data_IF_706391494605
#
_entry.id   IF_706391494605
#
_cell.length_a   1.000
_cell.length_b   1.000
_cell.length_c   1.000
_cell.angle_alpha   90.00
_cell.angle_beta   90.00
_cell.angle_gamma   90.00
#
_symmetry.space_group_name_H-M   'P 1'
#
loop_
_entity.id
_entity.type
_entity.pdbx_description
1 polymer ?
#
# COMPACT_ATOMS: atom_id res chain seq x y z
N UNK A 1 6.81 -84.19 -26.09
CA UNK A 1 6.04 -83.36 -27.18
C UNK A 1 4.77 -82.77 -26.77
N UNK A 2 4.77 -81.43 -26.98
CA UNK A 2 3.51 -80.22 -26.10
C UNK A 2 3.81 -80.02 -24.37
N UNK A 3 3.40 -78.76 -24.51
CA UNK A 3 3.21 -77.46 -25.13
C UNK A 3 3.79 -76.34 -24.75
N UNK A 4 3.84 -75.59 -25.01
CA UNK A 4 4.90 -74.20 -24.48
C UNK A 4 3.21 -72.93 -24.39
N UNK A 5 2.90 -72.79 -23.03
CA UNK A 5 1.63 -71.79 -22.95
C UNK A 5 1.97 -70.52 -23.20
N UNK A 6 1.23 -69.98 -23.82
CA UNK A 6 1.12 -68.04 -24.57
C UNK A 6 0.21 -67.78 -23.52
N UNK A 7 1.62 -66.77 -22.54
CA UNK A 7 1.11 -65.36 -21.51
C UNK A 7 0.50 -64.76 -22.95
N UNK A 8 -0.90 -64.45 -22.81
CA UNK A 8 -1.24 -63.07 -23.34
C UNK A 8 -0.95 -61.99 -23.09
N UNK A 9 -0.80 -61.17 -24.65
CA UNK A 9 0.40 -59.62 -23.72
C UNK A 9 -1.10 -58.98 -23.55
N UNK A 10 -1.47 -58.73 -22.63
CA UNK A 10 -2.84 -57.95 -21.84
C UNK A 10 -2.20 -56.75 -20.90
N UNK A 11 -0.72 -57.21 -20.31
CA UNK A 11 -0.36 -55.79 -19.39
C UNK A 11 0.85 -55.23 -19.86
N UNK A 12 0.32 -53.88 -20.85
CA UNK A 12 1.40 -53.13 -20.59
C UNK A 12 0.28 -51.42 -20.37
N UNK A 13 1.20 -50.60 -19.57
CA UNK A 13 0.11 -49.31 -19.19
C UNK A 13 0.91 -48.54 -20.18
N UNK A 14 -0.05 -48.19 -20.66
CA UNK A 14 -0.74 -46.77 -21.35
C UNK A 14 0.35 -45.59 -21.30
N UNK A 15 1.26 -45.40 -22.12
CA UNK A 15 2.11 -44.07 -21.50
C UNK A 15 1.48 -42.73 -22.36
N UNK A 16 0.62 -41.40 -22.04
CA UNK A 16 0.00 -40.82 -23.08
C UNK A 16 1.07 -40.06 -23.64
N UNK A 17 0.89 -40.32 -25.01
CA UNK A 17 2.07 -39.19 -25.68
C UNK A 17 1.42 -37.63 -25.73
N UNK A 18 2.49 -37.11 -25.29
CA UNK A 18 2.47 -35.06 -25.18
C UNK A 18 1.78 -34.88 -26.42
N UNK A 19 0.91 -33.46 -26.48
CA UNK A 19 -0.03 -33.12 -26.80
C UNK A 19 0.79 -32.24 -27.90
N UNK A 20 2.18 -31.82 -28.20
CA UNK A 20 2.87 -30.37 -28.43
C UNK A 20 2.30 -31.16 -30.34
N UNK A 21 1.98 -30.42 -31.10
CA UNK A 21 2.10 -30.10 -32.55
C UNK A 21 2.27 -29.05 -32.74
N UNK A 22 3.46 -28.62 -32.61
CA UNK A 22 4.17 -27.64 -33.09
C UNK A 22 6.03 -27.75 -33.40
N UNK A 23 5.97 -27.49 -35.00
CA UNK A 23 7.45 -27.46 -35.66
C UNK A 23 8.49 -26.51 -35.10
N UNK A 24 9.73 -26.89 -34.79
CA UNK A 24 10.65 -25.86 -34.30
C UNK A 24 11.23 -25.26 -35.48
N UNK A 25 10.52 -25.30 -36.29
CA UNK A 25 11.51 -24.65 -37.55
C UNK A 25 10.57 -23.07 -38.13
N UNK A 26 9.49 -22.60 -37.21
CA UNK A 26 9.03 -21.13 -37.68
C UNK A 26 8.89 -20.47 -36.42
N UNK A 27 9.82 -20.45 -35.88
CA UNK A 27 10.05 -19.58 -35.16
C UNK A 27 11.41 -18.25 -35.70
N UNK A 28 10.43 -17.14 -36.49
CA UNK A 28 11.17 -15.82 -37.03
C UNK A 28 11.46 -15.60 -36.33
N UNK A 29 12.17 -15.40 -35.09
CA UNK A 29 12.76 -14.08 -34.08
C UNK A 29 12.34 -12.66 -34.54
N UNK A 30 11.16 -11.68 -33.98
CA UNK A 30 10.74 -10.72 -34.80
C UNK A 30 11.84 -9.44 -34.57
N UNK A 31 12.86 -9.13 -35.29
CA UNK A 31 13.77 -7.98 -35.40
C UNK A 31 13.02 -7.20 -34.20
N UNK A 32 13.85 -6.91 -33.20
CA UNK A 32 13.29 -5.75 -32.13
C UNK A 32 13.98 -4.98 -32.90
N UNK A 33 13.23 -3.56 -32.79
CA UNK A 33 13.69 -1.74 -33.15
C UNK A 33 14.20 -1.83 -34.43
N UNK A 34 13.27 -1.25 -34.83
CA UNK A 34 13.47 0.62 -35.84
C UNK A 34 13.58 1.18 -35.48
N UNK A 35 14.07 1.88 -34.59
CA UNK A 35 13.98 3.20 -33.79
C UNK A 35 13.20 4.31 -34.92
N UNK A 36 12.34 4.90 -34.64
CA UNK A 36 11.58 5.60 -35.08
C UNK A 36 12.37 6.98 -34.50
N UNK A 37 13.27 7.26 -35.37
CA UNK A 37 13.88 8.95 -35.46
C UNK A 37 12.93 9.70 -36.35
N UNK A 38 11.45 10.01 -35.80
CA UNK A 38 10.81 11.53 -36.50
C UNK A 38 10.98 12.24 -35.53
N UNK A 39 12.02 13.66 -35.94
CA UNK A 39 12.00 14.30 -36.05
C UNK A 39 10.94 15.29 -35.69
N UNK A 40 10.57 15.43 -33.83
CA UNK A 40 9.58 16.39 -33.72
C UNK A 40 9.55 17.99 -34.26
N UNK A 41 9.17 18.79 -35.07
CA UNK A 41 9.23 19.95 -35.61
C UNK A 41 9.23 20.72 -33.85
N UNK A 42 10.07 21.45 -33.96
CA UNK A 42 10.07 22.83 -32.95
C UNK A 42 9.26 23.45 -32.91
N UNK A 43 7.82 23.47 -32.25
CA UNK A 43 7.26 24.20 -31.97
C UNK A 43 7.85 25.62 -31.27
N UNK A 44 8.32 26.37 -31.81
CA UNK A 44 8.46 27.90 -31.50
C UNK A 44 7.38 28.27 -30.20
N UNK A 45 7.05 28.65 -29.33
CA UNK A 45 5.95 28.48 -28.56
C UNK A 45 6.69 30.06 -28.00
N UNK A 46 6.14 30.90 -28.82
CA UNK A 46 6.30 32.52 -28.32
C UNK A 46 5.52 33.01 -27.52
N UNK A 47 6.40 32.92 -26.38
CA UNK A 47 5.82 33.28 -24.95
C UNK A 47 5.49 34.66 -25.20
N UNK A 48 4.13 35.34 -25.50
CA UNK A 48 3.94 36.65 -25.28
C UNK A 48 3.68 36.80 -23.69
N UNK A 49 5.17 36.96 -23.04
CA UNK A 49 5.45 37.66 -21.68
C UNK A 49 4.41 39.31 -21.98
N UNK A 50 3.14 39.14 -21.39
CA UNK A 50 3.07 40.87 -21.41
C UNK A 50 2.00 40.51 -20.66
N UNK A 51 2.24 41.07 -18.79
CA UNK A 51 1.24 41.40 -17.77
C UNK A 51 -0.05 41.18 -17.93
N UNK A 52 -0.28 40.11 -16.48
CA UNK A 52 -1.59 40.20 -15.19
C UNK A 52 -0.38 38.96 -14.21
N UNK A 53 0.38 39.59 -13.90
CA UNK A 53 0.66 39.21 -12.58
C UNK A 53 -0.35 39.46 -11.73
N UNK A 54 -1.21 38.42 -11.28
CA UNK A 54 -2.06 38.28 -10.72
C UNK A 54 -1.14 38.81 -9.47
N UNK A 55 -2.21 40.17 -8.64
CA UNK A 55 -0.86 40.20 -7.91
C UNK A 55 -1.18 39.67 -6.43
N UNK A 56 -0.35 39.06 -5.60
CA UNK A 56 -0.29 37.76 -4.89
C UNK A 56 -0.22 39.27 -3.65
N UNK A 57 -1.18 39.82 -3.50
CA UNK A 57 -1.94 40.69 -2.14
C UNK A 57 -1.70 40.05 -1.37
N UNK A 58 -0.82 40.39 -0.45
CA UNK A 58 -0.18 39.82 1.00
C UNK A 58 -1.59 39.90 1.73
N UNK A 59 -1.97 39.49 2.59
CA UNK A 59 -3.61 39.35 3.38
C UNK A 59 -3.72 40.57 3.64
N UNK A 60 -4.78 41.25 3.15
CA UNK A 60 -5.50 42.45 3.56
C UNK A 60 -5.98 42.30 5.03
N UNK A 61 -5.30 42.83 5.66
CA UNK A 61 -5.78 43.07 6.94
C UNK A 61 -7.20 43.56 7.42
N UNK A 62 -8.13 42.57 7.46
CA UNK A 62 -9.54 42.63 7.43
C UNK A 62 -10.72 41.83 6.80
N UNK A 63 -10.20 40.47 6.40
CA UNK A 63 -11.35 39.66 6.05
C UNK A 63 -12.25 39.00 7.24
N UNK A 64 -13.32 39.60 7.27
CA UNK A 64 -14.46 38.88 8.04
C UNK A 64 -14.34 37.44 7.49
N UNK A 65 -14.59 36.51 8.26
CA UNK A 65 -15.06 35.33 8.22
C UNK A 65 -16.67 35.19 7.95
N UNK A 66 -16.95 34.75 6.92
CA UNK A 66 -18.52 34.86 6.33
C UNK A 66 -18.35 33.05 5.64
N UNK A 67 -19.94 32.57 5.48
CA UNK A 67 -19.78 31.12 5.33
C UNK A 67 -19.28 31.03 3.52
N UNK A 68 -19.44 31.77 3.03
CA UNK A 68 -18.70 32.26 1.47
C UNK A 68 -17.31 31.75 1.61
N UNK A 69 -16.52 32.38 2.66
CA UNK A 69 -14.91 32.24 2.64
C UNK A 69 -14.34 31.34 3.49
N UNK A 70 -15.17 30.67 4.21
CA UNK A 70 -14.78 29.11 4.77
C UNK A 70 -14.41 28.35 3.94
N UNK A 71 -13.12 27.51 4.04
CA UNK A 71 -12.44 26.59 3.48
C UNK A 71 -11.59 25.73 4.33
N UNK A 72 -11.55 24.44 4.23
CA UNK A 72 -10.68 23.60 4.75
C UNK A 72 -8.89 24.13 4.29
N UNK A 73 -7.92 24.04 5.67
CA UNK A 73 -6.34 23.87 4.93
C UNK A 73 -6.08 22.79 3.91
N UNK A 74 -5.78 23.47 3.22
CA UNK A 74 -4.83 22.73 1.61
C UNK A 74 -3.99 21.23 2.55
N UNK A 75 -4.53 20.20 1.87
CA UNK A 75 -3.86 18.86 2.11
C UNK A 75 -5.22 18.40 3.46
N UNK A 76 -5.79 19.12 3.88
CA UNK A 76 -6.83 18.54 4.94
C UNK A 76 -7.83 17.51 4.22
N UNK A 77 -8.33 18.06 3.24
CA UNK A 77 -9.27 16.71 2.66
C UNK A 77 -8.71 16.28 1.27
N UNK A 78 -8.61 15.29 1.04
CA UNK A 78 -8.16 14.75 -0.38
C UNK A 78 -9.41 13.71 -0.81
N UNK A 79 -10.10 14.23 -2.22
CA UNK A 79 -10.95 13.59 -3.06
C UNK A 79 -10.60 12.39 -3.07
N UNK A 80 -11.69 11.21 -2.68
CA UNK A 80 -11.97 9.41 -2.99
C UNK A 80 -11.85 9.49 -4.44
N UNK A 81 -11.18 8.42 -4.53
CA UNK A 81 -11.15 7.80 -6.17
C UNK A 81 -12.20 6.96 -6.24
N UNK A 82 -13.32 7.37 -7.49
CA UNK A 82 -14.20 6.71 -7.91
C UNK A 82 -13.99 5.86 -9.17
N UNK A 83 -13.29 4.30 -8.55
CA UNK A 83 -13.11 3.29 -9.67
C UNK A 83 -14.46 2.98 -10.63
N UNK A 84 -13.95 2.56 -11.76
CA UNK A 84 -15.29 2.44 -13.03
C UNK A 84 -15.98 3.38 -13.45
N UNK A 85 -14.59 4.88 -13.81
CA UNK A 85 -15.25 5.84 -14.51
C UNK A 85 -13.94 5.70 -15.59
N UNK A 86 -14.16 4.61 -16.46
CA UNK A 86 -13.43 5.09 -17.50
C UNK A 86 -11.64 4.80 -17.61
N UNK A 87 -11.28 4.90 -18.59
CA UNK A 87 -9.48 4.25 -18.54
C UNK A 87 -9.13 5.46 -17.75
N UNK A 88 -9.51 6.97 -18.35
CA UNK A 88 -8.85 7.95 -18.06
C UNK A 88 -8.43 8.66 -16.69
N UNK A 89 -9.19 8.14 -16.19
CA UNK A 89 -9.62 8.47 -14.45
C UNK A 89 -8.42 7.95 -13.54
N UNK A 90 -8.12 6.41 -14.24
CA UNK A 90 -6.76 5.35 -13.75
C UNK A 90 -7.39 4.67 -13.59
N UNK A 91 -8.57 4.20 -13.10
CA UNK A 91 -9.30 2.65 -12.43
C UNK A 91 -10.24 2.09 -13.21
N UNK A 92 -10.39 2.70 -14.70
CA UNK A 92 -11.48 2.30 -15.60
C UNK A 92 -11.52 0.46 -15.68
N UNK A 93 -10.57 -0.32 -16.33
CA UNK A 93 -11.10 -1.24 -16.80
C UNK A 93 -11.29 -2.27 -16.08
N UNK A 94 -10.25 -2.81 -14.94
CA UNK A 94 -10.51 -3.89 -14.13
C UNK A 94 -10.61 -2.97 -12.67
N UNK A 95 -10.47 -2.24 -12.61
CA UNK A 95 -10.68 -1.51 -11.38
C UNK A 95 -9.43 -1.57 -10.27
N UNK A 96 -7.97 -2.47 -10.88
CA UNK A 96 -7.15 -2.48 -9.88
C UNK A 96 -7.07 -4.06 -9.37
N UNK A 97 -8.18 -4.65 -9.84
CA UNK A 97 -8.06 -6.11 -9.40
C UNK A 97 -7.41 -6.67 -10.43
N UNK A 98 -7.28 -6.68 -11.71
CA UNK A 98 -6.52 -7.39 -12.30
C UNK A 98 -7.50 -8.31 -13.46
N UNK A 99 -6.93 -9.54 -13.75
CA UNK A 99 -7.73 -10.30 -14.08
C UNK A 99 -8.45 -11.06 -13.35
N UNK A 100 -9.42 -12.67 -14.06
CA UNK A 100 -10.13 -13.25 -13.49
C UNK A 100 -9.39 -14.24 -12.04
N UNK A 101 -9.55 -13.72 -11.23
CA UNK A 101 -9.02 -14.67 -9.59
C UNK A 101 -9.78 -14.74 -8.43
N UNK A 102 -9.55 -15.25 -7.73
CA UNK A 102 -10.31 -15.06 -6.64
C UNK A 102 -10.36 -13.82 -5.68
N UNK A 103 -9.68 -12.71 -5.69
CA UNK A 103 -9.28 -11.71 -5.27
C UNK A 103 -10.00 -10.56 -6.04
N UNK A 104 -10.43 -10.85 -7.39
CA UNK A 104 -11.51 -10.06 -8.73
C UNK A 104 -12.83 -10.43 -8.12
N UNK A 105 -13.31 -11.26 -7.27
CA UNK A 105 -14.85 -11.73 -6.95
C UNK A 105 -15.40 -10.86 -5.95
N UNK A 106 -16.24 -10.79 -6.10
CA UNK A 106 -17.35 -10.24 -4.62
C UNK A 106 -17.30 -10.64 -3.94
N UNK A 107 -17.23 -10.61 -2.62
CA UNK A 107 -17.65 -11.49 -1.16
C UNK A 107 -16.05 -11.27 -0.33
N UNK A 108 -16.63 -11.89 0.68
CA UNK A 108 -15.44 -11.96 1.97
C UNK A 108 -14.24 -12.78 0.94
N UNK A 109 -13.01 -11.56 1.20
CA UNK A 109 -11.45 -12.89 0.28
C UNK A 109 -11.11 -13.70 1.81
N UNK A 110 -9.49 -14.34 1.29
CA UNK A 110 -9.29 -15.39 2.27
C UNK A 110 -8.83 -14.44 3.50
N UNK A 111 -8.79 -15.62 4.29
CA UNK A 111 -8.59 -15.17 5.89
C UNK A 111 -7.54 -14.77 5.73
N UNK A 112 -6.83 -13.29 6.36
CA UNK A 112 -5.89 -13.07 6.61
C UNK A 112 -5.11 -14.16 7.49
N UNK A 113 -3.52 -14.58 7.09
CA UNK A 113 -3.05 -15.29 7.98
C UNK A 113 -3.11 -16.91 6.98
N UNK A 114 -4.20 -17.41 5.79
CA UNK A 114 -4.15 -18.33 5.40
C UNK A 114 -3.24 -18.46 3.96
N UNK A 115 -2.27 -19.40 4.42
CA UNK A 115 -1.26 -19.59 3.15
C UNK A 115 -1.66 -20.97 2.03
N UNK A 116 -3.00 -20.66 1.67
CA UNK A 116 -3.69 -21.62 0.99
C UNK A 116 -3.32 -23.27 1.28
N UNK A 117 -3.94 -23.49 2.34
CA UNK A 117 -3.97 -24.85 3.03
C UNK A 117 -2.16 -25.18 3.55
N UNK A 118 -1.33 -24.60 3.52
CA UNK A 118 -0.01 -24.48 4.71
C UNK A 118 -0.38 -24.25 5.78
N UNK A 119 0.11 -25.08 7.02
CA UNK A 119 0.04 -24.58 8.49
C UNK A 119 0.54 -22.66 8.58
N UNK A 120 -0.40 -21.87 8.48
CA UNK A 120 0.14 -20.82 8.49
C UNK A 120 0.90 -20.55 9.56
N UNK A 121 1.32 -19.49 9.32
CA UNK A 121 2.77 -19.16 10.19
C UNK A 121 2.79 -18.84 12.09
N UNK A 122 1.58 -18.24 12.23
CA UNK A 122 1.03 -18.37 13.77
C UNK A 122 1.01 -19.40 14.42
N UNK A 123 0.70 -20.34 13.89
CA UNK A 123 0.55 -22.26 14.33
C UNK A 123 1.90 -22.49 14.12
N UNK A 124 3.20 -21.88 13.34
CA UNK A 124 4.22 -22.80 13.63
C UNK A 124 5.15 -22.07 14.69
N UNK A 125 5.03 -20.88 14.84
CA UNK A 125 5.82 -20.28 15.94
C UNK A 125 5.68 -20.45 17.53
N UNK A 126 6.31 -20.89 18.09
CA UNK A 126 5.66 -21.12 19.83
C UNK A 126 5.37 -19.73 20.36
N UNK A 127 4.42 -19.86 21.26
CA UNK A 127 3.83 -18.99 21.71
C UNK A 127 4.75 -18.24 22.47
N UNK A 128 5.01 -16.86 22.72
CA UNK A 128 5.83 -16.31 23.62
C UNK A 128 4.97 -16.93 24.85
N UNK A 129 5.96 -16.87 25.89
CA UNK A 129 6.01 -16.95 27.20
C UNK A 129 5.71 -16.19 27.73
N UNK A 130 4.49 -16.46 29.09
CA UNK A 130 3.81 -15.45 29.62
C UNK A 130 2.48 -14.91 29.52
N UNK A 131 1.99 -14.99 27.79
CA UNK A 131 0.85 -14.77 27.59
C UNK A 131 -0.38 -15.52 27.90
N UNK A 132 -0.21 -16.62 28.33
CA UNK A 132 -0.88 -17.95 28.65
C UNK A 132 -1.29 -17.58 30.08
N UNK A 133 -0.75 -16.81 30.95
CA UNK A 133 -0.89 -16.75 32.33
C UNK A 133 -1.65 -15.20 32.56
N UNK A 134 -2.05 -14.63 31.95
CA UNK A 134 -2.89 -13.15 32.36
C UNK A 134 -2.18 -12.53 32.88
N UNK A 135 -1.18 -11.98 33.95
CA UNK A 135 -0.28 -11.08 34.45
C UNK A 135 0.47 -9.94 33.53
N UNK A 136 -0.76 -9.14 33.33
CA UNK A 136 -0.57 -7.11 33.20
C UNK A 136 -0.13 -6.82 34.48
N UNK A 137 1.25 -7.18 34.67
CA UNK A 137 1.56 -5.88 35.49
C UNK A 137 2.50 -5.38 35.42
N UNK A 138 2.46 -4.37 34.85
CA UNK A 138 3.27 -3.01 34.91
C UNK A 138 3.48 -2.30 36.08
N UNK A 139 3.79 -2.77 36.80
CA UNK A 139 4.58 -1.77 37.91
C UNK A 139 5.49 -1.43 38.16
N UNK A 140 6.67 -0.99 36.95
CA UNK A 140 7.22 -0.26 37.10
C UNK A 140 7.23 1.21 36.54
N UNK A 141 7.19 1.95 37.68
CA UNK A 141 7.45 3.53 37.50
C UNK A 141 8.44 3.91 36.46
N UNK A 142 8.84 4.23 35.49
CA UNK A 142 10.28 4.58 34.70
C UNK A 142 9.96 5.98 35.44
N UNK A 143 10.58 6.49 36.48
CA UNK A 143 10.86 7.65 36.59
C UNK A 143 11.40 8.10 35.83
N UNK A 144 12.04 8.37 34.77
CA UNK A 144 12.44 9.03 34.37
C UNK A 144 12.59 10.68 34.46
N UNK A 145 13.83 10.72 35.30
CA UNK A 145 14.74 11.78 36.57
C UNK A 145 14.77 12.90 34.95
N UNK A 146 13.86 13.66 34.72
CA UNK A 146 14.24 14.95 34.10
C UNK A 146 14.68 16.06 34.89
N UNK A 147 15.69 16.63 34.24
CA UNK A 147 16.54 17.28 34.70
C UNK A 147 16.22 18.49 35.66
N UNK A 148 16.76 18.44 36.95
CA UNK A 148 16.17 19.52 37.53
C UNK A 148 17.35 20.27 37.67
N UNK A 149 18.07 21.37 36.50
CA UNK A 149 19.32 22.18 36.06
C UNK A 149 18.50 23.36 35.42
N UNK A 150 17.40 23.62 35.88
CA UNK A 150 16.92 25.09 35.55
C UNK A 150 15.81 25.81 36.66
N UNK A 151 16.64 25.72 38.10
CA UNK A 151 15.83 26.36 39.32
C UNK A 151 16.80 27.77 39.04
N UNK A 152 16.29 28.77 38.75
CA UNK A 152 16.95 29.73 39.39
C UNK A 152 17.49 30.10 40.48
N UNK A 153 18.39 30.11 41.46
CA UNK A 153 18.89 30.11 42.82
C UNK A 153 18.25 31.76 43.64
N UNK A 154 16.96 31.93 43.31
CA UNK A 154 16.47 32.63 43.87
C UNK A 154 14.64 32.63 44.15
N UNK A 155 14.40 31.48 44.88
CA UNK A 155 12.71 31.47 45.08
C UNK A 155 12.54 31.02 47.09
N UNK A 156 11.99 31.87 47.01
CA UNK A 156 12.06 32.28 48.64
C UNK A 156 10.52 30.97 48.98
N UNK A 157 10.47 30.62 50.30
CA UNK A 157 9.35 29.47 50.70
C UNK A 157 8.09 29.44 50.58
N UNK A 158 8.01 31.01 50.52
CA UNK A 158 6.36 31.67 50.62
C UNK A 158 5.93 31.25 48.93
N UNK A 159 6.15 30.96 48.07
CA UNK A 159 6.44 30.74 46.44
C UNK A 159 5.93 29.59 46.08
N UNK A 160 6.00 27.88 47.37
CA UNK A 160 5.76 26.78 47.15
C UNK A 160 4.59 26.52 47.63
N UNK A 161 3.87 26.84 48.29
CA UNK A 161 2.45 26.98 49.22
C UNK A 161 1.43 27.45 48.04
N UNK A 162 1.71 28.66 47.34
CA UNK A 162 0.70 29.00 46.73
C UNK A 162 0.87 28.27 44.48
N UNK A 163 1.62 27.62 44.79
CA UNK A 163 1.38 26.47 43.86
C UNK A 163 1.03 25.57 44.04
N UNK A 164 0.42 24.74 45.25
CA UNK A 164 0.42 23.44 45.46
C UNK A 164 -1.22 23.85 45.46
N UNK A 165 -2.06 25.33 46.10
CA UNK A 165 -3.20 25.58 45.97
C UNK A 165 -4.00 25.78 44.27
N UNK A 166 -3.18 26.25 43.18
CA UNK A 166 -3.64 26.36 41.69
C UNK A 166 -3.92 25.22 41.39
N UNK A 167 -3.79 24.22 41.73
CA UNK A 167 -4.13 22.59 40.54
C UNK A 167 -4.65 21.57 41.58
N UNK A 168 -5.53 22.14 42.09
CA UNK A 168 -6.73 21.65 42.62
C UNK A 168 -7.95 22.27 42.29
#
# INVERSE_FOLDING_TARGET
MGSASLIPVSWLPWRPLSPFKGTVKTLVAKPWLKKIQQARPLISVVNKAASLSSPVTAPSVGVRFRLDNLGPQPGSRKRAKRKGRGISAGQGASCGFGMRGQKSRSGPGVRKGFEGGQMPLYRRIPKLRGIAGGNLISQHSLSFLYPIVLIPTHFNILSLVLLHESWM
#
